data_IF_127549113405
#
_entry.id   IF_127549113405
#
_cell.length_a   1.000
_cell.length_b   1.000
_cell.length_c   1.000
_cell.angle_alpha   90.00
_cell.angle_beta   90.00
_cell.angle_gamma   90.00
#
_symmetry.space_group_name_H-M   'P 1'
#
loop_
_entity.id
_entity.type
_entity.pdbx_description
1 polymer ?
#
# COMPACT_ATOMS: atom_id res chain seq x y z
N UNK A 1 16.92 15.96 2.18
CA UNK A 1 17.86 15.24 1.75
C UNK A 1 17.79 13.92 1.61
N UNK A 2 17.54 13.29 -0.18
CA UNK A 2 17.09 12.19 -0.54
C UNK A 2 18.21 11.45 0.07
N UNK A 3 17.84 10.82 1.12
CA UNK A 3 18.97 9.50 1.73
C UNK A 3 18.60 8.07 0.54
N UNK A 4 19.84 8.29 -0.43
CA UNK A 4 20.57 7.29 -1.42
C UNK A 4 20.93 5.87 -0.50
N UNK A 5 20.37 5.33 0.00
CA UNK A 5 20.68 3.82 0.57
C UNK A 5 20.29 2.83 -0.75
N UNK A 6 21.82 2.86 -1.36
CA UNK A 6 21.83 2.07 -2.88
C UNK A 6 20.83 2.00 -4.48
N UNK A 7 21.19 1.76 -4.70
CA UNK A 7 20.71 1.86 -6.03
C UNK A 7 19.60 0.77 -6.15
N UNK A 8 19.10 -0.27 -5.05
CA UNK A 8 18.11 -1.05 -5.35
C UNK A 8 16.96 -0.49 -4.70
N UNK A 9 16.75 0.61 -3.53
CA UNK A 9 15.49 0.56 -2.71
C UNK A 9 15.21 1.79 -3.28
N UNK A 10 13.75 2.06 -3.20
CA UNK A 10 13.08 3.33 -2.86
C UNK A 10 12.50 3.11 -1.29
N UNK A 11 13.06 4.36 -0.25
CA UNK A 11 12.46 4.42 0.78
C UNK A 11 12.26 6.46 1.46
N UNK A 12 10.64 6.16 1.38
CA UNK A 12 10.65 7.48 1.55
C UNK A 12 9.26 7.66 3.09
N UNK A 13 10.42 8.74 4.21
CA UNK A 13 9.85 8.48 5.77
C UNK A 13 9.63 10.10 5.72
N UNK A 14 9.19 10.45 7.25
CA UNK A 14 9.34 11.81 7.93
C UNK A 14 10.37 11.72 8.50
N UNK A 15 10.60 13.35 9.23
CA UNK A 15 12.27 13.27 9.62
C UNK A 15 12.45 12.24 10.94
N UNK A 16 11.47 11.99 11.56
CA UNK A 16 11.51 11.62 12.94
C UNK A 16 11.36 10.11 12.68
N UNK A 17 11.07 8.87 11.22
CA UNK A 17 10.67 8.14 10.93
C UNK A 17 9.56 7.50 11.81
N UNK A 18 8.80 7.93 12.11
CA UNK A 18 7.08 8.05 12.45
C UNK A 18 6.18 7.68 11.59
N UNK A 19 6.17 7.60 10.30
CA UNK A 19 5.86 7.81 9.32
C UNK A 19 6.38 7.22 7.75
N UNK A 20 6.26 6.31 7.54
CA UNK A 20 6.38 5.64 5.97
C UNK A 20 5.63 5.80 4.90
N UNK A 21 5.60 7.02 3.90
CA UNK A 21 5.32 6.73 2.57
C UNK A 21 5.47 6.15 1.52
N UNK A 22 6.39 5.55 1.38
CA UNK A 22 6.90 4.23 0.32
C UNK A 22 8.66 3.23 0.88
N UNK A 23 8.00 2.28 0.89
CA UNK A 23 9.77 2.05 0.90
C UNK A 23 8.92 0.39 -0.46
N UNK A 24 10.25 -0.18 -1.21
CA UNK A 24 10.22 -0.63 -2.10
C UNK A 24 11.49 -0.96 -2.93
N UNK A 25 11.38 -1.63 -4.30
CA UNK A 25 12.57 -2.06 -5.10
C UNK A 25 12.48 -1.68 -6.09
N UNK A 26 13.86 -1.38 -7.13
CA UNK A 26 13.40 -0.77 -8.21
C UNK A 26 13.46 -1.74 -9.38
N UNK A 27 12.89 -1.57 -10.34
CA UNK A 27 12.22 -2.69 -11.40
C UNK A 27 11.93 -1.80 -12.33
N UNK A 28 11.45 -3.15 -13.16
CA UNK A 28 10.95 -1.94 -14.45
C UNK A 28 8.55 -2.28 -14.41
N UNK A 29 8.76 -3.12 -14.11
CA UNK A 29 7.25 -3.76 -13.85
C UNK A 29 7.08 -3.72 -12.30
N UNK A 30 6.76 -3.10 -11.42
CA UNK A 30 6.18 -3.10 -9.81
C UNK A 30 5.10 -3.50 -9.63
N UNK A 31 4.77 -4.24 -9.08
CA UNK A 31 3.73 -4.48 -8.23
C UNK A 31 3.19 -3.86 -6.94
N UNK A 32 2.46 -2.77 -7.02
CA UNK A 32 2.06 -1.96 -5.74
C UNK A 32 1.18 -2.26 -4.85
N UNK A 33 1.64 -2.42 -3.59
CA UNK A 33 0.91 -2.98 -2.42
C UNK A 33 0.19 -1.77 -1.66
N UNK A 34 -1.37 -1.57 -1.44
CA UNK A 34 -1.65 -0.72 -0.42
C UNK A 34 -2.10 -1.32 1.09
N UNK A 35 -1.36 -1.20 2.05
CA UNK A 35 -2.35 -2.06 3.54
C UNK A 35 -2.11 -0.41 4.09
N UNK A 36 -2.29 -1.17 5.80
CA UNK A 36 -2.09 -0.11 6.61
C UNK A 36 -1.21 -0.19 7.04
N UNK A 37 -0.35 0.24 8.00
CA UNK A 37 1.01 0.99 8.40
C UNK A 37 1.47 0.44 9.60
N UNK A 38 1.06 -1.06 9.72
CA UNK A 38 2.03 -1.54 11.17
C UNK A 38 3.34 -1.84 11.26
N UNK A 39 3.90 -2.15 10.05
CA UNK A 39 5.04 -2.43 9.91
C UNK A 39 6.38 -1.85 9.93
N UNK A 40 7.19 -2.38 10.94
CA UNK A 40 8.40 -1.51 11.04
C UNK A 40 9.99 -1.77 10.13
N UNK A 41 9.28 -2.61 8.81
CA UNK A 41 10.44 -2.80 7.54
C UNK A 41 11.15 -1.62 7.14
N UNK A 42 12.51 -1.65 7.07
CA UNK A 42 12.88 -0.72 6.65
C UNK A 42 13.98 -1.53 5.47
N UNK A 43 14.86 -1.19 4.67
CA UNK A 43 15.52 -1.56 3.40
C UNK A 43 16.63 -2.61 4.42
N UNK A 44 16.82 -3.25 3.92
CA UNK A 44 17.33 -4.65 3.86
C UNK A 44 17.05 -5.27 5.21
N UNK A 45 15.80 -4.94 5.66
CA UNK A 45 15.49 -5.38 7.27
C UNK A 45 14.14 -5.78 6.87
N UNK A 46 13.17 -6.51 6.27
CA UNK A 46 11.89 -6.46 5.79
C UNK A 46 11.54 -8.04 6.85
N UNK A 47 10.35 -7.05 7.38
CA UNK A 47 9.71 -7.78 8.31
C UNK A 47 8.56 -8.99 7.15
N UNK A 48 7.70 -9.72 8.12
CA UNK A 48 6.86 -10.87 7.49
C UNK A 48 6.19 -10.49 6.49
N UNK A 49 5.53 -9.77 6.73
CA UNK A 49 4.81 -8.89 5.89
C UNK A 49 5.17 -8.47 4.32
N UNK A 50 6.31 -7.57 4.58
CA UNK A 50 7.39 -7.25 3.45
C UNK A 50 8.01 -8.31 2.42
N UNK A 51 8.33 -9.36 3.26
CA UNK A 51 8.75 -10.70 2.81
C UNK A 51 8.00 -11.39 1.98
N UNK A 52 6.28 -11.14 2.71
CA UNK A 52 5.20 -11.74 1.66
C UNK A 52 4.90 -11.41 0.28
N UNK A 53 4.72 -9.98 0.46
CA UNK A 53 5.09 -8.23 -0.61
C UNK A 53 6.02 -9.46 -1.67
N UNK A 54 7.38 -9.35 -1.46
CA UNK A 54 7.93 -9.55 -2.25
C UNK A 54 8.23 -11.10 -2.46
N UNK A 55 8.00 -12.23 -2.05
CA UNK A 55 7.10 -13.52 -2.09
C UNK A 55 6.83 -13.16 -3.70
N UNK A 56 5.36 -12.49 -3.76
CA UNK A 56 4.17 -12.89 -4.28
C UNK A 56 4.31 -11.46 -5.55
N UNK A 57 4.92 -10.97 -5.28
CA UNK A 57 5.48 -10.17 -6.36
C UNK A 57 6.47 -11.27 -7.73
N UNK A 58 6.98 -11.93 -6.80
CA UNK A 58 7.97 -12.30 -7.66
C UNK A 58 7.39 -13.35 -8.09
N UNK A 59 6.73 -14.44 -7.55
CA UNK A 59 5.50 -15.24 -7.90
C UNK A 59 4.37 -15.12 -8.29
N UNK A 60 4.18 -13.77 -9.03
CA UNK A 60 3.24 -13.61 -10.05
C UNK A 60 3.84 -12.48 -11.34
N UNK A 61 5.38 -13.08 -11.30
CA UNK A 61 5.83 -12.35 -12.60
C UNK A 61 6.11 -11.03 -12.32
N UNK A 62 6.25 -10.25 -11.42
CA UNK A 62 6.61 -9.01 -11.38
C UNK A 62 8.13 -8.91 -11.01
N UNK A 63 8.92 -8.06 -11.33
CA UNK A 63 10.43 -7.71 -11.25
C UNK A 63 10.65 -6.80 -9.78
N UNK A 64 9.66 -5.80 -9.25
CA UNK A 64 10.33 -5.13 -8.34
C UNK A 64 8.67 -4.84 -7.33
N UNK A 65 8.52 -4.34 -6.53
CA UNK A 65 7.55 -4.35 -5.60
C UNK A 65 7.96 -2.83 -5.10
N UNK A 66 6.14 -2.11 -4.60
CA UNK A 66 6.37 -0.64 -4.21
C UNK A 66 5.44 -1.24 -2.75
N UNK A 67 5.71 -0.42 -1.62
CA UNK A 67 4.44 -1.04 -0.81
C UNK A 67 4.31 1.06 -0.03
N UNK A 68 2.98 0.87 -0.37
CA UNK A 68 2.35 2.27 0.01
C UNK A 68 1.55 1.71 1.23
N UNK A 69 0.91 2.94 2.07
CA UNK A 69 0.23 2.55 3.18
C UNK A 69 -0.98 4.01 2.59
N UNK A 70 -2.10 3.17 2.88
CA UNK A 70 -3.59 4.32 3.29
C UNK A 70 -3.66 5.73 3.90
N UNK A 71 -2.99 5.41 4.85
CA UNK A 71 -2.19 6.09 6.04
C UNK A 71 -0.96 5.75 6.61
N UNK A 72 0.30 6.95 6.57
CA UNK A 72 1.23 6.67 6.57
C UNK A 72 2.03 6.35 8.14
N UNK A 73 1.21 7.11 9.04
CA UNK A 73 1.93 6.85 10.30
C UNK A 73 2.08 5.17 10.59
N UNK A 74 3.23 4.68 11.24
CA UNK A 74 4.31 3.56 11.81
C UNK A 74 3.25 3.00 13.41
N UNK A 75 2.23 2.48 13.40
CA UNK A 75 1.36 1.79 14.10
C UNK A 75 1.39 0.35 14.57
N UNK A 76 2.57 0.02 15.25
CA UNK A 76 2.35 -1.92 15.65
C UNK A 76 1.96 -2.46 16.36
N UNK A 77 0.82 -1.41 17.21
CA UNK A 77 0.06 -1.50 17.55
C UNK A 77 -1.08 -0.89 16.58
N UNK A 78 -2.37 -1.31 15.76
CA UNK A 78 -3.29 -1.00 15.48
C UNK A 78 -4.08 0.30 15.81
N UNK A 79 -4.39 0.18 17.34
CA UNK A 79 -4.79 0.89 18.42
C UNK A 79 -4.18 2.03 18.78
N UNK A 80 -2.78 2.05 18.10
CA UNK A 80 -1.76 3.30 18.50
C UNK A 80 -2.21 4.39 16.97
N UNK A 81 -2.91 3.64 16.54
CA UNK A 81 -3.10 5.09 15.20
C UNK A 81 -3.36 6.50 15.71
N UNK A 82 -3.18 7.18 15.03
CA UNK A 82 -3.58 8.53 15.19
C UNK A 82 -5.31 8.59 15.74
N UNK A 83 -6.36 9.11 16.47
CA UNK A 83 -7.44 9.09 16.53
C UNK A 83 -8.30 9.65 15.38
N UNK A 84 -7.67 11.01 14.63
CA UNK A 84 -7.95 12.11 13.94
C UNK A 84 -6.81 11.67 12.88
N UNK A 85 -7.22 12.24 11.70
CA UNK A 85 -6.64 12.39 10.34
C UNK A 85 -5.71 13.36 10.49
N UNK A 86 -4.25 13.44 10.45
CA UNK A 86 -3.05 14.30 10.36
C UNK A 86 -2.92 14.28 9.27
N UNK A 87 -3.70 15.33 8.87
CA UNK A 87 -3.10 16.64 7.56
C UNK A 87 -2.33 16.17 7.08
N UNK A 88 -1.07 16.55 7.47
CA UNK A 88 0.25 16.95 7.19
C UNK A 88 0.41 15.08 6.43
N UNK A 89 0.79 14.52 7.30
CA UNK A 89 1.39 13.36 6.93
C UNK A 89 -0.04 12.95 5.57
N UNK A 90 -1.23 12.70 5.88
CA UNK A 90 -1.82 12.51 4.45
C UNK A 90 -1.81 13.42 3.54
N UNK A 91 -1.17 14.21 3.30
CA UNK A 91 -1.08 15.46 2.45
C UNK A 91 0.37 14.73 1.72
N UNK A 92 1.36 14.89 2.56
CA UNK A 92 2.46 14.37 2.12
C UNK A 92 2.48 12.43 2.01
N UNK A 93 1.55 12.08 1.96
CA UNK A 93 1.26 10.59 1.70
C UNK A 93 1.25 10.46 0.62
N UNK A 94 -0.14 11.70 0.32
CA UNK A 94 -0.81 11.46 -1.37
C UNK A 94 0.59 12.09 -2.34
N UNK A 95 1.12 13.00 -1.94
CA UNK A 95 2.20 13.37 -2.87
C UNK A 95 3.11 12.57 -3.62
N UNK A 96 3.55 11.90 -2.23
CA UNK A 96 4.32 10.80 -3.07
C UNK A 96 3.94 9.66 -3.90
N UNK A 97 2.59 9.41 -3.07
CA UNK A 97 1.70 8.45 -3.96
C UNK A 97 1.39 8.70 -5.87
N UNK A 98 1.18 9.95 -5.68
CA UNK A 98 0.57 10.68 -6.84
C UNK A 98 2.05 10.91 -7.92
N UNK A 99 3.17 11.32 -7.50
CA UNK A 99 4.77 11.04 -8.23
C UNK A 99 4.43 9.48 -9.06
N UNK A 100 4.43 8.58 -7.95
CA UNK A 100 4.59 7.28 -8.53
C UNK A 100 3.54 7.01 -10.05
N UNK A 101 2.58 7.84 -9.73
CA UNK A 101 1.56 7.32 -11.45
C UNK A 101 1.80 8.87 -12.62
N UNK A 102 2.64 9.53 -12.17
CA UNK A 102 3.40 10.76 -13.09
C UNK A 102 3.13 10.27 -14.65
N UNK A 103 4.04 9.42 -14.44
CA UNK A 103 4.31 8.30 -16.05
C UNK A 103 3.01 7.93 -16.63
N UNK A 104 2.98 7.15 -17.99
CA UNK A 104 2.18 6.68 -18.67
C UNK A 104 1.87 5.48 -18.28
N UNK A 105 2.60 4.55 -17.99
CA UNK A 105 2.93 3.21 -17.39
C UNK A 105 1.96 2.78 -16.92
N UNK A 106 1.58 1.56 -17.75
CA UNK A 106 0.52 0.61 -16.46
C UNK A 106 0.75 0.24 -15.56
N UNK A 107 0.26 0.38 -14.22
CA UNK A 107 0.61 -0.38 -13.04
C UNK A 107 -0.66 -1.31 -12.35
N UNK A 108 -0.22 -1.91 -11.69
CA UNK A 108 -0.64 -3.36 -11.17
C UNK A 108 -1.21 -2.67 -9.65
N UNK A 109 -2.11 -2.67 -9.34
CA UNK A 109 -2.68 -2.10 -7.79
C UNK A 109 -3.09 -3.37 -7.11
N UNK A 110 -2.52 -3.75 -5.58
CA UNK A 110 -2.51 -4.83 -4.94
C UNK A 110 -3.51 -4.41 -3.77
N UNK A 111 -4.60 -4.23 -3.83
CA UNK A 111 -5.81 -3.94 -2.45
C UNK A 111 -5.11 -4.70 -1.28
N UNK A 112 -4.63 -4.51 -0.13
CA UNK A 112 -4.42 -5.87 0.80
C UNK A 112 -4.31 -5.18 2.31
N UNK A 113 -5.25 -4.21 2.41
CA UNK A 113 -5.28 -3.48 4.11
C UNK A 113 -6.38 -4.59 4.70
N UNK A 114 -6.93 -5.33 4.89
CA UNK A 114 -7.75 -6.55 5.37
C UNK A 114 -8.78 -5.77 5.98
N UNK A 115 -9.47 -5.91 7.95
CA UNK A 115 -9.96 -5.56 8.41
C UNK A 115 -9.51 -3.83 9.33
N UNK A 116 -8.17 -3.91 9.35
CA UNK A 116 -8.00 -2.56 9.72
C UNK A 116 -8.31 -1.23 8.91
N UNK A 117 -8.61 -1.61 7.77
CA UNK A 117 -9.28 -0.10 7.60
C UNK A 117 -10.33 0.39 8.18
N UNK A 118 -11.59 -0.69 8.85
CA UNK A 118 -12.02 -0.31 9.67
C UNK A 118 -11.61 0.26 10.88
N UNK A 119 -10.73 0.56 11.53
CA UNK A 119 -10.04 0.48 12.47
C UNK A 119 -10.14 2.47 12.93
N UNK A 120 -10.05 2.83 12.07
CA UNK A 120 -10.45 4.22 12.46
C UNK A 120 -11.72 5.06 11.24
N UNK A 121 -12.16 5.49 11.40
CA UNK A 121 -12.74 6.11 10.09
C UNK A 121 -12.47 6.75 9.26
N UNK A 122 -11.35 7.87 9.45
CA UNK A 122 -10.71 8.55 8.49
C UNK A 122 -10.26 7.76 7.51
N UNK A 123 -9.35 6.73 7.67
CA UNK A 123 -9.28 5.52 6.78
C UNK A 123 -9.78 5.04 5.19
N UNK A 124 -11.14 4.98 5.61
CA UNK A 124 -12.04 4.74 4.23
C UNK A 124 -11.81 6.15 3.33
N UNK A 125 -11.83 7.48 3.98
CA UNK A 125 -11.72 8.62 3.22
C UNK A 125 -10.55 9.15 2.95
N UNK A 126 -9.33 8.65 3.23
CA UNK A 126 -7.90 8.59 2.80
C UNK A 126 -7.80 7.61 1.62
N UNK A 127 -8.57 6.43 2.01
CA UNK A 127 -8.21 5.53 0.42
C UNK A 127 -9.54 6.28 -0.81
N UNK A 128 -10.20 7.13 -0.45
CA UNK A 128 -10.57 7.85 -1.79
C UNK A 128 -10.08 8.74 -2.34
N UNK A 129 -9.53 9.39 -1.46
CA UNK A 129 -8.41 10.71 -1.91
C UNK A 129 -6.66 10.01 -2.63
N UNK A 130 -6.57 8.73 -2.63
CA UNK A 130 -5.75 8.20 -2.97
C UNK A 130 -6.38 7.74 -4.13
N UNK A 131 -7.55 6.94 -4.53
CA UNK A 131 -8.42 6.58 -5.50
C UNK A 131 -8.12 7.85 -6.68
N UNK A 132 -8.29 9.04 -6.23
CA UNK A 132 -8.45 10.37 -7.16
C UNK A 132 -6.88 10.58 -7.34
N UNK A 133 -5.64 9.87 -6.70
CA UNK A 133 -4.28 10.08 -7.68
C UNK A 133 -4.06 9.17 -8.05
N UNK A 134 -4.73 8.04 -8.49
CA UNK A 134 -4.17 6.42 -9.36
C UNK A 134 -5.54 6.74 -10.47
N UNK A 135 -5.23 7.01 -11.64
CA UNK A 135 -5.63 7.44 -12.55
C UNK A 135 -6.06 5.78 -13.62
N UNK A 136 -7.89 6.14 -13.31
CA UNK A 136 -8.19 4.77 -13.57
C UNK A 136 -7.90 3.84 -15.43
N UNK A 137 -7.54 4.72 -16.09
CA UNK A 137 -7.29 3.90 -17.46
C UNK A 137 -6.00 3.11 -17.61
N UNK A 138 -4.38 3.52 -17.03
CA UNK A 138 -3.27 2.84 -16.71
C UNK A 138 -3.13 2.30 -15.27
N UNK A 139 -4.25 2.11 -14.18
CA UNK A 139 -4.21 1.24 -12.83
C UNK A 139 -5.40 -0.28 -13.40
N UNK A 140 -4.57 -1.07 -12.88
CA UNK A 140 -5.81 -2.33 -12.74
C UNK A 140 -5.16 -2.84 -11.15
N UNK A 141 -6.68 -2.39 -10.27
CA UNK A 141 -6.56 -3.03 -8.91
C UNK A 141 -7.03 -4.51 -9.01
N UNK A 142 -6.11 -5.48 -8.38
CA UNK A 142 -6.46 -6.47 -7.69
C UNK A 142 -6.26 -7.35 -6.07
N UNK A 143 -6.66 -7.87 -5.71
CA UNK A 143 -6.17 -8.58 -4.82
C UNK A 143 -5.97 -10.02 -4.45
N UNK A 144 -5.02 -10.93 -4.03
CA UNK A 144 -4.69 -11.99 -3.83
C UNK A 144 -5.01 -12.28 -2.32
N UNK A 145 -5.57 -13.62 -2.67
CA UNK A 145 -6.28 -14.29 -1.69
C UNK A 145 -7.67 -14.23 -1.61
N UNK A 146 -8.37 -14.32 -0.25
CA UNK A 146 -9.97 -14.35 -0.29
C UNK A 146 -10.07 -12.64 0.21
N UNK A 147 -11.37 -12.28 -0.12
CA UNK A 147 -11.92 -11.03 0.18
C UNK A 147 -13.01 -11.60 1.21
N UNK A 148 -12.81 -11.05 2.41
CA UNK A 148 -13.54 -11.49 3.45
C UNK A 148 -14.91 -11.28 3.61
N UNK A 149 -15.53 -11.71 4.27
CA UNK A 149 -17.06 -11.72 4.23
C UNK A 149 -18.13 -9.70 3.99
N UNK A 150 -17.22 -9.33 5.10
CA UNK A 150 -17.34 -7.71 4.70
C UNK A 150 -16.76 -6.95 3.49
N UNK A 151 -16.36 -7.68 2.56
CA UNK A 151 -15.81 -7.34 1.49
C UNK A 151 -14.04 -6.79 1.60
N UNK A 152 -13.63 -6.69 2.50
CA UNK A 152 -12.45 -6.45 2.51
C UNK A 152 -10.96 -7.41 2.29
N UNK A 153 -10.03 -6.77 1.11
CA UNK A 153 -8.93 -7.35 0.41
C UNK A 153 -7.96 -8.31 1.65
N UNK A 154 -7.56 -9.43 1.20
CA UNK A 154 -6.49 -10.05 2.09
C UNK A 154 -5.43 -9.02 2.36
N UNK A 155 -5.56 -9.06 4.15
CA UNK A 155 -3.37 -8.98 4.23
C UNK A 155 -2.67 -9.47 3.53
N UNK A 156 -1.63 -9.76 3.20
CA UNK A 156 -0.32 -10.22 2.67
C UNK A 156 0.45 -11.55 3.51
N UNK A 157 -0.07 -11.28 4.50
CA UNK A 157 0.46 -12.08 5.68
C UNK A 157 -0.37 -13.63 5.34
N UNK A 158 0.53 -14.20 5.20
CA UNK A 158 -0.28 -15.84 5.26
C UNK A 158 -0.37 -16.50 4.24
N UNK A 159 -0.07 -15.96 3.24
CA UNK A 159 -0.61 -15.86 1.77
C UNK A 159 0.83 -16.69 0.99
N UNK A 160 -0.16 -17.59 0.07
CA UNK A 160 0.97 -18.70 -0.52
C UNK A 160 1.47 -18.20 -1.85
N UNK A 161 2.65 -18.33 -1.61
CA UNK A 161 3.37 -18.14 -3.39
C UNK A 161 2.35 -18.82 -4.34
N UNK A 162 1.54 -19.72 -4.36
CA UNK A 162 0.79 -19.90 -5.36
C UNK A 162 -0.37 -19.31 -5.32
N UNK A 163 -1.04 -18.43 -4.85
CA UNK A 163 -2.15 -17.20 -4.61
C UNK A 163 -1.67 -16.69 -6.20
N UNK A 164 -2.90 -16.66 -6.38
CA UNK A 164 -3.22 -15.65 -8.20
C UNK A 164 -3.90 -14.80 -7.92
N UNK A 165 -3.47 -13.23 -8.70
CA UNK A 165 -4.32 -12.41 -8.31
C UNK A 165 -5.60 -12.25 -9.12
N UNK A 166 -6.65 -11.38 -8.09
CA UNK A 166 -8.15 -11.62 -8.57
C UNK A 166 -8.55 -10.04 -9.25
N UNK A 167 -9.43 -9.57 -10.37
CA UNK A 167 -9.90 -8.21 -10.43
C UNK A 167 -10.61 -7.87 -8.88
N UNK A 168 -10.16 -6.36 -8.41
CA UNK A 168 -10.92 -6.15 -7.24
C UNK A 168 -11.71 -4.69 -7.95
N UNK A 169 -12.91 -4.46 -7.45
CA UNK A 169 -13.40 -3.74 -7.92
C UNK A 169 -13.23 -2.55 -7.00
N UNK A 170 -12.20 -1.74 -6.39
CA UNK A 170 -12.03 -0.73 -5.75
C UNK A 170 -13.13 0.56 -5.83
N UNK A 171 -13.68 0.93 -6.99
CA UNK A 171 -14.66 1.89 -6.97
C UNK A 171 -15.96 1.26 -6.57
N UNK A 172 -16.33 0.23 -6.12
CA UNK A 172 -17.70 0.01 -5.78
C UNK A 172 -17.06 -0.41 -4.21
N UNK A 173 -15.90 -0.62 -3.73
CA UNK A 173 -15.85 -0.98 -2.40
C UNK A 173 -15.58 0.34 -1.69
N UNK A 174 -15.39 1.31 -2.30
CA UNK A 174 -15.38 2.95 -1.76
C UNK A 174 -16.56 3.53 -1.96
N UNK A 175 -17.76 3.48 -2.88
CA UNK A 175 -18.78 3.71 -2.94
C UNK A 175 -19.40 2.99 -1.69
N UNK A 176 -19.14 2.07 -1.47
CA UNK A 176 -20.13 1.33 -0.26
C UNK A 176 -20.18 1.58 0.88
N UNK A 177 -18.86 2.17 1.32
CA UNK A 177 -18.20 2.66 2.68
C UNK A 177 -18.38 3.95 3.04
N UNK A 178 -18.85 4.97 2.08
CA UNK A 178 -18.20 6.13 2.24
C UNK A 178 -20.07 7.59 2.21
N UNK A 179 -20.42 6.11 3.15
CA UNK A 179 -21.94 6.44 3.38
C UNK A 179 -22.10 7.81 4.33
#
# INVERSE_FOLDING_TARGET
MKNHLNDKWLYEINADNSARYLLGTVGKKPLICFGINPSTAEPNKLDSTLRSVERLCISNGHDSWFMLNIYPQRATNPDGLHHDLDLNLHQNNLKIIKSLFEDSSQRIIWAAWGTLIEKRPYLIHCLADILKCTPTFNTNWITIGNISKKGHPHHPLYLSSANKPKPFDIHKYVKDRIR
#
